data_IF_320485507481
#
_entry.id   IF_320485507481
#
_cell.length_a   1.000
_cell.length_b   1.000
_cell.length_c   1.000
_cell.angle_alpha   90.00
_cell.angle_beta   90.00
_cell.angle_gamma   90.00
#
_symmetry.space_group_name_H-M   'P 1'
#
loop_
_entity.id
_entity.type
_entity.pdbx_description
1 polymer ?
#
# COMPACT_ATOMS: atom_id res chain seq x y z
N UNK A 1 10.91 4.34 -19.23
CA UNK A 1 9.56 3.73 -19.84
C UNK A 1 9.15 2.85 -18.93
N UNK A 2 7.92 2.77 -18.44
CA UNK A 2 7.59 1.56 -17.74
C UNK A 2 7.06 0.56 -18.50
N UNK A 3 7.64 -0.45 -18.04
CA UNK A 3 7.77 -1.65 -18.71
C UNK A 3 5.65 -2.33 -18.65
N UNK A 4 5.07 -2.63 -19.51
CA UNK A 4 3.65 -2.63 -19.67
C UNK A 4 3.57 -4.38 -19.51
N UNK A 5 2.66 -4.53 -18.38
CA UNK A 5 2.72 -6.16 -18.40
C UNK A 5 2.13 -6.62 -19.74
N UNK A 6 2.20 -8.02 -20.03
CA UNK A 6 1.92 -8.79 -21.20
C UNK A 6 0.78 -8.72 -21.02
N UNK A 7 0.32 -9.28 -22.19
CA UNK A 7 -1.15 -9.60 -22.77
C UNK A 7 -1.79 -10.91 -21.41
N UNK A 8 -0.90 -11.77 -21.42
CA UNK A 8 -1.27 -12.91 -20.48
C UNK A 8 -1.18 -12.65 -19.03
N UNK A 9 -0.61 -11.42 -18.46
CA UNK A 9 -0.35 -10.88 -17.32
C UNK A 9 -1.65 -9.79 -17.49
N UNK A 10 -1.96 -9.48 -18.51
CA UNK A 10 -2.97 -8.14 -18.16
C UNK A 10 -4.82 -8.96 -17.62
N UNK A 11 -4.67 -10.43 -18.55
CA UNK A 11 -5.66 -11.28 -18.32
C UNK A 11 -5.78 -12.14 -16.93
N UNK A 12 -4.77 -12.59 -17.00
CA UNK A 12 -4.56 -13.52 -15.38
C UNK A 12 -5.46 -12.30 -14.39
N UNK A 13 -4.88 -10.90 -14.16
CA UNK A 13 -5.34 -9.61 -13.18
C UNK A 13 -6.46 -9.53 -13.47
N UNK A 14 -7.29 -9.61 -14.97
CA UNK A 14 -8.37 -9.54 -14.97
C UNK A 14 -9.85 -10.62 -14.32
N UNK A 15 -8.84 -11.99 -14.58
CA UNK A 15 -9.41 -12.98 -14.08
C UNK A 15 -9.52 -12.97 -12.45
N UNK A 16 -8.42 -12.41 -11.86
CA UNK A 16 -8.38 -12.30 -10.13
C UNK A 16 -9.06 -11.03 -9.77
N UNK A 17 -9.55 -10.14 -10.76
CA UNK A 17 -10.53 -9.54 -9.96
C UNK A 17 -11.66 -9.78 -10.21
N UNK A 18 -12.28 -10.24 -11.07
CA UNK A 18 -13.48 -11.34 -11.09
C UNK A 18 -13.39 -12.48 -10.02
N UNK A 19 -12.89 -13.15 -10.10
CA UNK A 19 -12.60 -14.39 -9.20
C UNK A 19 -13.15 -13.35 -7.51
N UNK A 20 -12.26 -12.79 -7.36
CA UNK A 20 -12.30 -11.67 -6.07
C UNK A 20 -13.47 -11.41 -5.85
N UNK A 21 -14.46 -10.35 -6.78
CA UNK A 21 -15.70 -9.94 -7.22
C UNK A 21 -16.59 -11.03 -6.36
N UNK A 22 -16.78 -11.84 -7.34
CA UNK A 22 -17.63 -13.14 -7.34
C UNK A 22 -17.49 -13.72 -5.72
N UNK A 23 -16.23 -14.01 -5.06
CA UNK A 23 -15.74 -14.53 -3.92
C UNK A 23 -16.37 -13.98 -3.14
N UNK A 24 -16.27 -12.03 -2.59
CA UNK A 24 -16.52 -11.60 -1.68
C UNK A 24 -18.15 -11.30 -2.29
N UNK A 25 -18.58 -10.99 -2.94
CA UNK A 25 -19.78 -10.87 -3.38
C UNK A 25 -20.67 -12.35 -2.78
N UNK A 26 -20.31 -13.29 -2.82
CA UNK A 26 -21.19 -14.56 -2.18
C UNK A 26 -20.48 -14.98 -0.98
N UNK A 27 -19.22 -14.48 -0.06
CA UNK A 27 -19.06 -15.13 1.19
C UNK A 27 -19.26 -14.11 2.11
N UNK A 28 -18.79 -12.98 1.77
CA UNK A 28 -18.77 -11.47 2.67
C UNK A 28 -19.59 -10.28 2.79
N UNK A 29 -20.52 -10.29 1.57
CA UNK A 29 -21.22 -9.33 0.83
C UNK A 29 -21.72 -8.66 2.37
N UNK A 30 -22.64 -9.48 3.37
CA UNK A 30 -23.42 -8.89 4.23
C UNK A 30 -22.34 -8.59 5.07
N UNK A 31 -21.11 -9.26 5.22
CA UNK A 31 -20.19 -8.29 6.43
C UNK A 31 -19.59 -7.48 6.17
N UNK A 32 -19.52 -6.66 5.00
CA UNK A 32 -18.74 -5.82 4.48
C UNK A 32 -19.81 -4.37 4.26
N UNK A 33 -20.87 -4.95 3.97
CA UNK A 33 -22.32 -3.89 4.51
C UNK A 33 -22.54 -4.01 5.89
N UNK A 34 -22.57 -4.55 6.60
CA UNK A 34 -22.49 -4.52 8.04
C UNK A 34 -21.54 -3.31 8.41
N UNK A 35 -20.17 -3.55 7.97
CA UNK A 35 -18.84 -2.90 8.33
C UNK A 35 -19.71 -1.58 8.16
N UNK A 36 -20.05 -1.29 7.42
CA UNK A 36 -20.32 0.65 6.93
C UNK A 36 -21.12 1.42 8.41
N UNK A 37 -21.85 0.87 8.87
CA UNK A 37 -22.27 0.95 9.98
C UNK A 37 -21.57 1.34 10.58
N UNK A 38 -20.55 0.45 11.12
CA UNK A 38 -19.92 0.79 12.25
C UNK A 38 -19.11 2.36 11.96
N UNK A 39 -18.45 2.68 10.50
CA UNK A 39 -17.66 3.46 10.14
C UNK A 39 -18.45 4.90 9.32
N UNK A 40 -17.96 6.07 10.36
CA UNK A 40 -18.82 7.40 10.64
C UNK A 40 -17.87 8.03 9.78
N UNK A 41 -18.15 8.66 8.69
CA UNK A 41 -17.41 9.31 8.04
C UNK A 41 -17.99 10.62 7.77
N UNK A 42 -17.66 11.85 7.83
CA UNK A 42 -17.99 13.06 7.99
C UNK A 42 -17.02 14.24 6.76
N UNK A 43 -17.65 15.26 6.21
CA UNK A 43 -17.05 15.42 5.10
C UNK A 43 -16.65 16.86 5.86
N UNK A 44 -16.65 17.11 6.82
CA UNK A 44 -16.44 18.58 7.29
C UNK A 44 -14.85 18.67 7.84
N UNK A 45 -14.27 20.08 7.34
CA UNK A 45 -13.01 20.02 7.10
C UNK A 45 -12.64 20.12 8.78
N UNK A 46 -13.30 20.30 9.43
CA UNK A 46 -12.59 19.55 10.97
C UNK A 46 -12.15 18.02 11.62
N UNK A 47 -13.14 16.96 10.83
CA UNK A 47 -13.02 15.48 10.52
C UNK A 47 -11.81 15.17 9.49
N UNK A 48 -11.74 15.89 8.70
CA UNK A 48 -10.61 15.91 7.82
C UNK A 48 -9.28 16.41 8.39
N UNK A 49 -9.02 17.80 8.65
CA UNK A 49 -7.71 17.95 9.87
C UNK A 49 -7.46 17.16 11.01
N UNK A 50 -8.45 16.51 11.41
CA UNK A 50 -8.43 15.88 12.71
C UNK A 50 -7.51 14.37 12.31
N UNK A 51 -7.86 13.79 10.92
CA UNK A 51 -7.15 12.60 10.31
C UNK A 51 -6.19 13.09 9.65
N UNK A 52 -6.19 14.05 9.17
CA UNK A 52 -4.76 14.25 7.99
C UNK A 52 -3.50 14.87 8.68
N UNK A 53 -3.81 15.24 10.49
CA UNK A 53 -3.01 15.16 11.16
C UNK A 53 -2.44 14.65 12.03
N UNK A 54 -2.74 13.24 11.75
CA UNK A 54 -1.81 12.31 12.56
C UNK A 54 -1.23 11.45 11.30
N UNK A 55 0.23 10.86 11.86
CA UNK A 55 1.06 10.08 10.69
C UNK A 55 -0.41 8.37 10.50
N UNK A 56 -0.46 8.35 9.07
CA UNK A 56 -1.15 7.37 8.58
C UNK A 56 -2.71 7.83 8.59
N UNK A 57 -3.25 8.90 8.65
CA UNK A 57 -4.47 9.20 8.88
C UNK A 57 -5.13 8.77 7.39
N UNK A 58 -4.30 9.71 6.40
CA UNK A 58 -4.77 9.67 4.70
C UNK A 58 -5.20 8.43 4.50
N UNK A 59 -5.17 7.59 5.13
CA UNK A 59 -5.12 6.09 4.42
C UNK A 59 -6.58 5.94 5.30
N UNK A 60 -6.61 6.32 6.68
CA UNK A 60 -7.56 6.28 7.16
C UNK A 60 -9.11 6.88 6.88
N UNK A 61 -8.48 8.36 6.31
CA UNK A 61 -9.78 8.94 5.70
C UNK A 61 -10.25 8.35 4.66
N UNK A 62 -9.48 7.96 3.28
CA UNK A 62 -10.11 7.67 2.39
C UNK A 62 -10.32 6.43 2.84
N UNK A 63 -10.31 5.11 3.37
CA UNK A 63 -10.64 3.94 3.87
C UNK A 63 -12.24 4.17 4.57
N UNK A 64 -12.47 5.24 5.25
CA UNK A 64 -13.42 5.61 6.09
C UNK A 64 -14.44 6.36 4.56
N UNK A 65 -13.93 6.87 3.74
CA UNK A 65 -14.37 7.33 2.66
C UNK A 65 -15.51 6.50 1.68
N UNK A 66 -14.50 5.31 1.21
CA UNK A 66 -14.88 4.23 0.79
C UNK A 66 -15.72 3.54 1.55
N UNK A 67 -15.77 3.33 2.44
CA UNK A 67 -16.50 2.35 2.88
C UNK A 67 -17.88 2.90 3.49
N UNK A 68 -18.29 4.29 3.00
CA UNK A 68 -19.44 4.33 2.82
C UNK A 68 -20.25 4.55 1.62
N UNK A 69 -19.61 3.44 0.32
CA UNK A 69 -19.81 3.60 -0.71
C UNK A 69 -20.46 1.57 -0.50
N UNK A 70 -20.35 0.94 0.65
CA UNK A 70 -20.42 -0.26 0.42
C UNK A 70 -22.21 -0.61 1.39
N UNK A 71 -22.90 0.65 1.48
CA UNK A 71 -24.50 0.27 1.48
C UNK A 71 -24.95 0.05 -0.55
N UNK A 72 -24.55 0.29 -1.35
CA UNK A 72 -24.80 0.14 -2.04
C UNK A 72 -24.47 -1.52 -2.92
N UNK A 73 -25.54 -1.87 -3.69
CA UNK A 73 -25.06 -3.21 -4.39
C UNK A 73 -23.81 -3.35 -4.94
N UNK A 74 -22.73 -4.47 -4.41
CA UNK A 74 -21.99 -5.01 -5.21
C UNK A 74 -20.49 -3.72 -5.20
N UNK A 75 -21.07 -2.76 -4.41
CA UNK A 75 -20.17 -1.67 -4.32
C UNK A 75 -18.90 -2.45 -2.98
N UNK A 76 -19.08 -2.72 -2.31
CA UNK A 76 -18.32 -3.45 -1.52
C UNK A 76 -17.22 -4.31 -1.85
N UNK A 77 -17.83 -5.59 -2.93
CA UNK A 77 -17.03 -6.40 -3.31
C UNK A 77 -15.91 -6.08 -4.93
N UNK A 78 -16.99 -5.18 -5.11
CA UNK A 78 -15.86 -4.33 -6.33
C UNK A 78 -14.59 -3.67 -6.09
N UNK A 79 -14.84 -2.98 -4.72
CA UNK A 79 -13.48 -2.01 -3.69
C UNK A 79 -12.78 -3.24 -3.97
N UNK A 80 -13.14 -3.98 -2.87
CA UNK A 80 -11.66 -4.63 -2.50
C UNK A 80 -11.43 -5.39 -3.43
N UNK A 81 -12.24 -5.91 -4.40
CA UNK A 81 -11.49 -6.74 -5.98
C UNK A 81 -10.86 -6.28 -6.30
N UNK A 82 -10.98 -4.51 -6.69
CA UNK A 82 -10.15 -3.52 -7.41
C UNK A 82 -8.71 -3.40 -6.60
N UNK A 83 -9.20 -3.55 -5.33
CA UNK A 83 -7.76 -3.06 -4.80
C UNK A 83 -6.87 -4.56 -4.26
N UNK A 84 -7.92 -5.36 -4.54
CA UNK A 84 -6.67 -6.89 -4.33
C UNK A 84 -6.01 -6.62 -5.61
N UNK A 85 -6.57 -6.31 -6.57
CA UNK A 85 -5.96 -6.50 -7.68
C UNK A 85 -5.11 -5.05 -8.37
N UNK A 86 -4.53 -3.94 -7.62
CA UNK A 86 -4.09 -2.51 -7.77
C UNK A 86 -2.75 -3.33 -7.23
N UNK A 87 -2.88 -4.28 -5.45
CA UNK A 87 -1.83 -4.44 -5.26
C UNK A 87 -0.85 -5.51 -5.78
N UNK A 88 -1.90 -6.38 -6.66
CA UNK A 88 -1.17 -7.76 -7.34
C UNK A 88 -0.73 -6.47 -8.34
N UNK A 89 -1.17 -5.82 -9.02
CA UNK A 89 -0.90 -5.26 -10.24
C UNK A 89 0.41 -4.66 -9.72
N UNK A 90 0.71 -3.65 -8.85
CA UNK A 90 1.56 -2.92 -8.20
C UNK A 90 3.19 -3.92 -7.79
N UNK A 91 2.56 -5.24 -7.34
CA UNK A 91 3.56 -6.06 -6.77
C UNK A 91 4.05 -6.83 -8.36
N UNK A 92 3.40 -7.34 -8.93
CA UNK A 92 3.87 -7.41 -10.33
C UNK A 92 4.68 -6.81 -11.03
N UNK A 93 4.38 -5.96 -11.34
CA UNK A 93 5.49 -4.26 -12.22
C UNK A 93 6.96 -4.30 -11.42
N UNK A 94 6.83 -4.00 -10.02
CA UNK A 94 7.38 -4.09 -8.90
C UNK A 94 8.67 -5.63 -9.15
N UNK A 95 8.10 -6.47 -9.16
CA UNK A 95 8.97 -7.90 -9.22
C UNK A 95 9.32 -7.76 -10.71
N UNK A 96 8.93 -7.05 -11.87
CA UNK A 96 9.38 -7.02 -12.94
C UNK A 96 10.52 -6.06 -13.14
N UNK A 97 10.50 -4.85 -12.86
CA UNK A 97 11.28 -3.35 -12.46
C UNK A 97 12.33 -3.93 -11.61
N UNK A 98 12.45 -4.54 -10.63
CA UNK A 98 13.62 -5.44 -10.03
C UNK A 98 14.29 -6.15 -10.74
N UNK A 99 13.57 -6.68 -11.76
CA UNK A 99 14.78 -7.38 -12.45
C UNK A 99 14.44 -9.04 -12.72
N UNK A 100 13.49 -9.15 -11.51
CA UNK A 100 13.28 -10.97 -11.65
C UNK A 100 12.84 -11.24 -12.83
N UNK A 101 13.54 -12.11 -13.32
CA UNK A 101 13.06 -13.23 -14.71
C UNK A 101 11.29 -13.39 -14.60
N UNK A 102 10.84 -12.75 -15.50
CA UNK A 102 9.76 -12.97 -16.41
C UNK A 102 8.84 -14.07 -15.86
N UNK A 103 7.56 -13.70 -15.26
CA UNK A 103 7.05 -15.03 -14.56
C UNK A 103 6.07 -15.02 -13.86
N UNK A 104 6.19 -14.64 -12.62
CA UNK A 104 5.93 -15.23 -10.84
C UNK A 104 5.27 -14.03 -10.63
N UNK A 105 4.01 -14.14 -12.03
CA UNK A 105 2.61 -12.98 -11.40
C UNK A 105 2.04 -14.17 -10.89
N UNK A 106 1.98 -15.18 -10.51
CA UNK A 106 1.52 -16.24 -9.19
C UNK A 106 2.14 -15.69 -7.77
N UNK A 107 3.19 -15.14 -7.93
CA UNK A 107 3.60 -14.93 -6.38
C UNK A 107 3.23 -13.49 -6.09
N UNK A 108 2.63 -12.81 -7.24
CA UNK A 108 2.25 -11.03 -6.88
C UNK A 108 0.73 -11.64 -6.31
N UNK A 109 -0.42 -12.77 -6.92
CA UNK A 109 -1.13 -12.87 -6.78
C UNK A 109 -1.56 -13.54 -4.99
N UNK A 110 -0.37 -13.92 -4.64
CA UNK A 110 -0.57 -14.73 -3.09
C UNK A 110 -1.17 -13.79 -1.97
N UNK A 111 -0.64 -12.63 -2.17
CA UNK A 111 -0.78 -11.72 -1.07
C UNK A 111 -2.57 -11.63 -1.22
N UNK A 112 -2.79 -11.33 -1.89
CA UNK A 112 -4.57 -10.94 -2.38
C UNK A 112 -4.97 -12.39 -1.78
N UNK A 113 -4.64 -13.72 -2.59
CA UNK A 113 -5.20 -14.73 -2.17
C UNK A 113 -5.37 -15.16 -0.82
N UNK A 114 -4.22 -15.15 0.00
CA UNK A 114 -4.21 -14.92 1.71
C UNK A 114 -5.26 -13.77 1.87
N UNK A 115 -5.52 -12.79 1.83
CA UNK A 115 -6.46 -11.58 1.84
C UNK A 115 -8.06 -12.60 2.17
N UNK A 116 -8.21 -13.56 0.99
CA UNK A 116 -9.58 -14.09 0.72
C UNK A 116 -10.06 -14.83 2.27
N UNK A 117 -8.86 -15.03 2.68
CA UNK A 117 -8.96 -16.61 4.20
C UNK A 117 -9.35 -15.36 5.36
N UNK A 118 -8.61 -14.01 4.84
CA UNK A 118 -8.56 -13.26 6.35
C UNK A 118 -9.45 -12.11 6.10
N UNK A 119 -10.77 -11.31 6.01
CA UNK A 119 -10.98 -10.55 6.24
C UNK A 119 -10.99 -9.29 7.34
N UNK A 120 -10.55 -8.58 6.62
CA UNK A 120 -10.41 -7.08 7.42
C UNK A 120 -11.81 -6.84 8.13
N UNK A 121 -11.91 -6.26 9.25
CA UNK A 121 -12.49 -5.49 9.65
C UNK A 121 -12.35 -3.74 8.80
N UNK A 122 -11.57 -3.35 8.30
CA UNK A 122 -11.18 -2.02 7.23
C UNK A 122 -10.36 -2.56 6.28
N UNK A 123 -10.57 -1.40 4.93
CA UNK A 123 -10.06 -1.46 3.82
C UNK A 123 -8.59 -1.20 4.11
N UNK A 124 -8.26 0.05 5.17
CA UNK A 124 -6.85 0.25 5.28
C UNK A 124 -6.02 0.03 4.94
N UNK A 125 -5.80 -1.33 5.27
CA UNK A 125 -4.60 -2.11 5.50
C UNK A 125 -4.06 -2.80 4.12
N UNK A 126 -5.28 -3.08 3.18
CA UNK A 126 -5.62 -3.40 1.60
C UNK A 126 -5.10 -2.00 1.05
N UNK A 127 -5.60 -0.11 1.11
CA UNK A 127 -5.28 0.56 0.57
C UNK A 127 -3.49 0.75 0.86
N UNK A 128 -3.25 0.36 2.47
CA UNK A 128 -1.60 0.72 2.48
C UNK A 128 -0.96 -0.04 1.99
N UNK A 129 -0.87 -1.41 1.46
CA UNK A 129 -0.16 -2.66 0.76
C UNK A 129 -0.44 -1.99 -0.70
N UNK A 130 -1.19 -2.01 -1.29
CA UNK A 130 -1.41 -1.17 -2.76
C UNK A 130 -0.73 0.37 -3.04
N UNK A 131 -1.01 1.20 -1.80
CA UNK A 131 0.44 2.32 -2.09
C UNK A 131 1.73 1.86 -1.95
N UNK A 132 2.06 0.88 -1.23
CA UNK A 132 3.69 0.77 -0.76
C UNK A 132 4.01 0.25 -2.10
N UNK A 133 3.22 -1.10 -2.75
CA UNK A 133 3.47 -1.66 -3.93
C UNK A 133 3.77 -0.83 -5.23
N UNK A 134 2.95 0.78 -5.18
CA UNK A 134 2.77 1.41 -6.73
C UNK A 134 4.12 2.34 -6.17
N UNK A 135 4.07 2.99 -4.89
CA UNK A 135 5.30 3.53 -3.94
C UNK A 135 6.81 2.88 -4.86
N UNK A 136 7.18 1.69 -4.79
CA UNK A 136 7.35 0.54 -4.97
C UNK A 136 8.48 0.41 -6.70
N UNK A 137 7.05 0.64 -7.45
CA UNK A 137 7.30 0.45 -9.08
C UNK A 137 7.53 2.03 -9.15
N UNK A 138 7.40 3.36 -8.66
CA UNK A 138 7.47 4.30 -8.40
C UNK A 138 8.82 5.00 -8.21
N UNK A 139 9.69 4.57 -7.48
CA UNK A 139 10.96 4.00 -7.32
C UNK A 139 11.98 3.67 -7.91
N UNK A 140 11.53 2.40 -8.66
CA UNK A 140 12.18 1.78 -10.02
C UNK A 140 12.12 2.25 -10.73
N UNK A 141 11.52 3.28 -11.11
CA UNK A 141 11.17 3.75 -12.36
C UNK A 141 12.31 4.93 -12.42
N UNK A 142 12.27 5.50 -12.19
CA UNK A 142 14.09 6.64 -11.55
C UNK A 142 15.09 6.36 -12.02
N UNK A 143 15.08 6.43 -13.07
CA UNK A 143 16.48 5.96 -14.14
C UNK A 143 18.15 6.55 -12.88
N UNK A 144 18.02 8.09 -12.39
CA UNK A 144 19.00 8.30 -12.57
C UNK A 144 19.53 7.82 -10.53
N UNK A 145 20.66 7.27 -10.24
CA UNK A 145 20.43 6.92 -9.16
C UNK A 145 20.36 7.86 -7.97
N UNK A 146 21.37 8.81 -7.89
CA UNK A 146 21.35 10.44 -7.37
C UNK A 146 19.97 10.12 -7.17
N UNK A 147 18.72 10.88 -7.73
CA UNK A 147 17.85 10.97 -7.91
C UNK A 147 17.07 10.43 -7.26
N UNK A 148 16.88 8.63 -7.64
CA UNK A 148 16.28 7.83 -6.83
C UNK A 148 16.26 7.56 -5.57
N UNK A 149 17.62 8.06 -5.07
CA UNK A 149 17.79 7.67 -3.22
C UNK A 149 17.51 8.63 -3.04
N UNK A 150 17.37 9.91 -3.38
CA UNK A 150 16.66 11.40 -2.65
C UNK A 150 15.01 11.16 -2.65
N UNK A 151 14.36 10.59 -4.19
CA UNK A 151 13.16 10.54 -3.87
C UNK A 151 13.01 9.55 -2.97
N UNK A 152 13.67 8.44 -2.75
CA UNK A 152 13.60 7.13 -1.71
C UNK A 152 13.24 7.57 -0.33
N UNK A 153 13.70 8.35 -0.12
CA UNK A 153 13.57 9.18 1.39
C UNK A 153 12.49 9.84 1.41
N UNK A 154 12.20 10.96 0.41
CA UNK A 154 10.83 11.75 0.32
C UNK A 154 9.46 10.79 0.13
N UNK A 155 9.64 9.78 -0.31
CA UNK A 155 8.49 8.95 -0.96
C UNK A 155 8.44 8.34 0.45
N UNK A 156 9.16 7.94 1.40
CA UNK A 156 9.30 7.12 2.53
C UNK A 156 8.97 7.66 3.14
N UNK A 157 9.25 8.96 3.63
CA UNK A 157 8.61 10.18 4.44
C UNK A 157 6.83 10.20 4.32
N UNK A 158 6.40 10.35 2.56
CA UNK A 158 5.42 10.59 2.35
C UNK A 158 4.56 9.35 2.82
N UNK A 159 4.98 8.21 2.81
CA UNK A 159 4.44 6.96 2.70
C UNK A 159 4.17 6.81 4.22
N UNK A 160 4.97 7.41 5.22
CA UNK A 160 4.68 7.48 6.25
C UNK A 160 3.86 8.10 6.92
N UNK A 161 3.14 9.49 6.29
CA UNK A 161 2.03 10.37 7.21
C UNK A 161 0.86 9.94 5.92
N UNK A 162 1.05 9.47 4.85
CA UNK A 162 -0.22 9.02 4.62
C UNK A 162 -0.80 7.60 4.60
N UNK A 163 0.06 6.44 5.34
CA UNK A 163 -0.16 5.01 5.55
C UNK A 163 0.80 4.73 6.68
N UNK A 164 1.07 4.87 7.73
CA UNK A 164 1.63 4.51 8.82
C UNK A 164 2.33 2.76 8.37
N UNK A 165 1.74 1.95 8.06
CA UNK A 165 2.35 0.72 7.91
C UNK A 165 3.11 0.55 6.38
N UNK A 166 2.56 1.81 5.73
CA UNK A 166 3.04 1.74 4.56
C UNK A 166 4.88 1.45 4.01
N UNK A 167 5.04 2.78 5.10
CA UNK A 167 6.40 2.96 4.86
C UNK A 167 7.52 1.83 5.24
N UNK A 168 7.27 1.23 6.20
CA UNK A 168 8.07 0.07 6.87
C UNK A 168 7.97 -1.12 5.29
N UNK A 169 6.50 -1.40 4.60
CA UNK A 169 6.89 -2.31 3.71
C UNK A 169 7.20 -1.66 2.41
N UNK A 170 7.44 -0.37 2.29
CA UNK A 170 8.11 0.15 0.99
C UNK A 170 9.65 0.35 1.15
N UNK A 171 9.59 0.53 2.45
CA UNK A 171 11.52 0.51 3.03
C UNK A 171 12.16 -1.04 2.31
N UNK A 172 11.26 -2.05 2.94
CA UNK A 172 11.63 -3.49 2.49
C UNK A 172 11.70 -3.50 0.75
N UNK A 173 11.00 -3.23 0.00
CA UNK A 173 11.00 -2.86 -1.19
C UNK A 173 12.03 -2.10 -1.95
N UNK A 174 12.65 -1.25 -0.64
CA UNK A 174 13.93 -0.28 -1.02
C UNK A 174 14.99 -1.11 -1.48
N UNK A 175 15.25 -1.79 -0.04
CA UNK A 175 16.14 -2.84 0.12
C UNK A 175 15.89 -3.41 -0.72
N UNK A 176 15.35 -4.54 -0.75
CA UNK A 176 15.18 -5.63 -1.74
C UNK A 176 15.76 -5.41 -3.41
N UNK A 177 15.07 -3.94 -3.85
CA UNK A 177 15.50 -3.23 -5.40
C UNK A 177 17.13 -3.40 -5.32
N UNK A 178 17.59 -2.76 -4.26
CA UNK A 178 18.53 -1.87 -4.10
C UNK A 178 19.64 -3.83 -3.83
N UNK A 179 19.60 -4.45 -3.62
CA UNK A 179 19.66 -5.91 -3.02
C UNK A 179 19.96 -6.27 -4.37
N UNK A 180 19.13 -6.25 -5.48
CA UNK A 180 19.07 -6.86 -6.92
C UNK A 180 19.66 -6.18 -7.64
N UNK A 181 20.28 -4.87 -7.53
CA UNK A 181 20.66 -4.31 -8.51
C UNK A 181 22.45 -4.53 -8.73
N UNK A 182 22.53 -4.68 -7.21
CA UNK A 182 23.93 -5.52 -6.92
C UNK A 182 24.81 -3.87 -7.55
N UNK A 183 24.65 -3.01 -7.17
CA UNK A 183 25.48 -1.63 -7.01
C UNK A 183 26.78 -1.40 -6.63
N UNK A 184 27.17 -2.51 -5.90
CA UNK A 184 28.02 -2.53 -4.96
C UNK A 184 28.23 -1.66 -3.66
N UNK A 185 28.77 -1.07 -3.02
CA UNK A 185 28.88 -0.30 -1.91
C UNK A 185 27.98 0.34 -1.02
N UNK A 186 27.12 1.39 -2.64
CA UNK A 186 26.40 2.54 -2.38
C UNK A 186 25.12 1.79 -2.34
N UNK A 187 24.51 0.89 -2.83
CA UNK A 187 23.24 0.16 -3.23
C UNK A 187 23.06 -0.34 -1.61
N UNK A 188 23.86 -1.28 -0.83
CA UNK A 188 23.94 -1.55 0.58
C UNK A 188 23.51 -0.52 1.34
N UNK A 189 24.51 0.66 1.49
CA UNK A 189 24.10 1.81 2.17
C UNK A 189 22.49 2.10 1.79
N UNK A 190 22.52 2.70 0.87
CA UNK A 190 20.81 3.08 0.88
C UNK A 190 19.75 2.03 1.01
N UNK A 191 19.90 0.71 1.35
CA UNK A 191 18.81 0.28 1.70
C UNK A 191 19.13 0.31 3.19
N UNK A 192 20.42 -0.01 3.66
CA UNK A 192 20.52 0.05 5.31
C UNK A 192 19.82 1.60 5.48
N UNK A 193 20.32 2.65 5.03
CA UNK A 193 19.64 3.77 5.56
C UNK A 193 18.02 4.10 5.17
N UNK A 194 17.52 3.31 4.50
CA UNK A 194 16.18 3.74 4.33
C UNK A 194 15.55 2.73 5.19
N UNK A 195 15.98 1.66 5.68
CA UNK A 195 15.54 0.86 6.41
C UNK A 195 15.35 1.74 8.06
N UNK A 196 16.50 1.98 8.54
CA UNK A 196 17.06 3.01 9.53
C UNK A 196 16.35 4.48 9.33
N UNK A 197 15.98 4.85 8.25
CA UNK A 197 14.85 5.80 7.93
C UNK A 197 13.54 5.49 8.69
N UNK A 198 13.11 4.67 8.06
CA UNK A 198 11.60 4.00 8.42
C UNK A 198 11.60 3.63 9.77
N UNK A 199 12.17 3.56 10.32
CA UNK A 199 12.93 2.92 12.07
C UNK A 199 12.77 4.27 12.75
N UNK A 200 13.28 5.25 12.51
CA UNK A 200 13.21 6.55 13.13
C UNK A 200 12.05 7.36 13.11
N UNK A 201 11.52 7.23 11.87
CA UNK A 201 10.26 8.17 11.56
C UNK A 201 9.05 8.31 12.68
N UNK A 202 8.86 7.01 13.31
CA UNK A 202 7.49 7.01 14.11
C UNK A 202 8.11 7.57 15.77
N UNK A 203 9.89 7.43 15.94
CA UNK A 203 10.32 8.08 17.06
C UNK A 203 10.28 9.80 16.73
N UNK A 204 10.53 10.05 15.39
CA UNK A 204 10.32 11.76 14.92
C UNK A 204 9.03 12.30 15.12
N UNK A 205 8.31 11.49 14.82
CA UNK A 205 6.78 11.98 14.99
C UNK A 205 6.00 11.93 16.69
N UNK A 206 7.10 11.38 17.05
CA UNK A 206 6.52 11.35 19.02
C UNK A 206 6.43 12.20 19.24
N UNK A 207 8.26 12.80 18.61
CA UNK A 207 8.03 14.02 19.38
C UNK A 207 7.45 15.16 18.66
N UNK A 208 6.93 15.05 17.49
CA UNK A 208 6.66 16.68 16.83
C UNK A 208 5.44 16.70 16.58
N UNK A 209 4.68 15.40 16.47
CA UNK A 209 2.96 15.08 16.12
C UNK A 209 2.42 14.74 17.56
N UNK A 210 2.65 13.75 18.66
CA UNK A 210 1.90 13.98 19.15
C UNK A 210 2.03 15.12 20.71
N UNK A 211 1.32 15.11 21.23
CA UNK A 211 1.18 16.54 22.02
C UNK A 211 1.63 16.11 23.70
N UNK A 212 1.27 14.67 23.96
CA UNK A 212 1.53 14.25 25.18
C UNK A 212 3.11 13.84 25.45
N UNK A 213 3.53 14.63 25.87
CA UNK A 213 4.89 13.80 26.53
C UNK A 213 5.04 12.65 26.96
N UNK A 214 5.83 11.54 26.41
CA UNK A 214 6.18 10.16 26.98
C UNK A 214 5.85 9.37 28.48
N UNK A 215 6.06 11.32 29.38
CA UNK A 215 6.26 11.09 31.20
C UNK A 215 4.74 11.11 31.31
N UNK A 216 3.40 10.81 30.72
CA UNK A 216 2.49 10.91 31.31
C UNK A 216 1.24 10.09 30.55
N UNK A 217 2.10 8.99 29.85
CA UNK A 217 1.81 7.63 29.40
C UNK A 217 1.91 6.79 30.16
#
# INVERSE_FOLDING_TARGET
AIQRLNLSGSFMLLLFFVGSFLFFEWHYRYFYRFLEQFVLFQTSESYAHTLLGEPGGGVEYMASGLTQCFSTPFASSATIALLLTLAAGGLALFLKTAGTASGNLWIALLPGLLFWFFPQESIAPLLTVSLACWLAVLYNAIKPSWVRYGAGLVLLTFAYFLATPAHLLFACFIAMSEAWRREGTKSTVVAVAALVWAALLPLIAMRTCYILPMREA
#
